data_IF_220702834680
#
_entry.id   IF_220702834680
#
_cell.length_a   1.000
_cell.length_b   1.000
_cell.length_c   1.000
_cell.angle_alpha   90.00
_cell.angle_beta   90.00
_cell.angle_gamma   90.00
#
_symmetry.space_group_name_H-M   'P 1'
#
loop_
_entity.id
_entity.type
_entity.pdbx_description
1 polymer ?
#
# COMPACT_ATOMS: atom_id res chain seq x y z
N UNK A 1 -2.93 25.78 -5.84
CA UNK A 1 -4.48 25.34 -5.32
C UNK A 1 -3.62 24.06 -5.10
N UNK A 2 -4.64 23.62 -4.06
CA UNK A 2 -5.11 22.45 -3.68
C UNK A 2 -6.20 21.70 -3.64
N UNK A 3 -6.61 20.14 -4.00
CA UNK A 3 -7.88 19.48 -4.14
C UNK A 3 -7.75 18.60 -3.20
N UNK A 4 -8.58 18.03 -2.53
CA UNK A 4 -8.70 16.52 -1.39
C UNK A 4 -8.82 15.56 -2.43
N UNK A 5 -7.99 14.32 -2.82
CA UNK A 5 -8.11 13.22 -3.55
C UNK A 5 -9.15 12.10 -2.67
N UNK A 6 -10.59 12.39 -3.10
CA UNK A 6 -11.61 10.97 -2.33
C UNK A 6 -10.92 9.92 -2.52
N UNK A 7 -11.26 9.14 -1.38
CA UNK A 7 -11.21 7.45 -1.78
C UNK A 7 -10.03 6.38 -1.02
N UNK A 8 -9.40 7.48 -0.12
CA UNK A 8 -8.37 6.61 0.72
C UNK A 8 -9.20 7.13 2.29
N UNK A 9 -9.36 5.87 3.21
CA UNK A 9 -9.68 5.94 4.47
C UNK A 9 -8.72 6.10 5.70
N UNK A 10 -7.72 6.36 5.43
CA UNK A 10 -6.37 5.92 6.59
C UNK A 10 -5.52 7.38 6.37
N UNK A 11 -5.11 7.96 5.40
CA UNK A 11 -4.52 9.04 4.97
C UNK A 11 -4.96 9.72 4.19
N UNK A 12 -5.00 11.07 4.37
CA UNK A 12 -5.31 12.47 3.54
C UNK A 12 -4.44 12.30 2.58
N UNK A 13 -4.81 12.86 1.20
CA UNK A 13 -4.06 12.62 -0.02
C UNK A 13 -4.65 13.80 -0.76
N UNK A 14 -3.90 14.88 -1.17
CA UNK A 14 -4.09 15.78 -2.03
C UNK A 14 -3.13 16.00 -3.07
N UNK A 15 -4.30 16.32 -4.31
CA UNK A 15 -3.74 17.17 -5.33
C UNK A 15 -2.99 18.52 -5.38
N UNK A 16 -2.41 18.85 -5.88
CA UNK A 16 -1.16 20.13 -5.68
C UNK A 16 -1.06 20.71 -7.23
N UNK A 17 -1.49 21.67 -7.50
CA UNK A 17 -1.09 22.30 -8.36
C UNK A 17 -0.48 23.06 -8.61
N UNK A 18 0.65 23.54 -9.26
CA UNK A 18 1.68 25.05 -8.65
C UNK A 18 0.65 26.25 -9.88
N UNK A 19 1.39 27.29 -9.48
CA UNK A 19 1.23 28.58 -10.79
C UNK A 19 1.85 27.96 -12.37
N UNK A 20 2.73 26.97 -12.49
CA UNK A 20 2.79 26.68 -13.98
C UNK A 20 2.10 25.25 -14.46
N UNK A 21 1.03 25.16 -13.22
CA UNK A 21 0.17 24.04 -13.85
C UNK A 21 0.77 22.63 -13.94
N UNK A 22 1.81 22.14 -12.63
CA UNK A 22 2.51 21.33 -12.66
C UNK A 22 1.96 20.68 -11.38
N UNK A 23 1.67 19.30 -11.63
CA UNK A 23 0.74 18.23 -10.26
C UNK A 23 1.66 17.72 -9.63
N UNK A 24 1.57 17.58 -8.37
CA UNK A 24 1.91 16.68 -7.71
C UNK A 24 1.04 16.35 -6.41
N UNK A 25 1.35 14.83 -5.72
CA UNK A 25 0.41 14.73 -4.61
C UNK A 25 1.08 14.87 -3.37
N UNK A 26 0.39 15.53 -2.36
CA UNK A 26 0.98 15.77 -1.25
C UNK A 26 -0.19 13.94 -0.20
N UNK A 27 0.53 13.96 1.09
CA UNK A 27 0.02 12.57 1.64
C UNK A 27 0.66 13.00 2.78
N UNK A 28 -0.35 12.65 4.16
CA UNK A 28 -0.50 13.24 5.39
C UNK A 28 -0.96 12.59 6.07
N UNK A 29 -1.04 12.45 7.33
CA UNK A 29 -1.85 11.51 8.37
C UNK A 29 -3.05 12.17 8.72
N UNK A 30 -4.51 12.03 8.80
CA UNK A 30 -5.08 13.14 9.62
C UNK A 30 -4.80 13.54 10.94
N UNK A 31 -5.12 14.89 11.16
CA UNK A 31 -5.26 15.86 12.52
C UNK A 31 -5.55 15.09 13.07
N UNK A 32 -5.38 14.60 14.48
CA UNK A 32 -5.62 13.69 15.44
C UNK A 32 -5.12 12.61 16.56
N UNK A 33 -5.81 12.13 17.19
CA UNK A 33 -4.66 10.94 17.93
C UNK A 33 -5.11 9.45 17.30
N UNK A 34 -4.09 9.63 16.36
CA UNK A 34 -3.65 8.06 15.42
C UNK A 34 -3.12 7.43 15.65
N UNK A 35 -3.38 5.98 15.85
CA UNK A 35 -2.41 4.74 16.54
C UNK A 35 -1.45 4.79 15.52
N UNK A 36 -0.53 5.13 16.05
CA UNK A 36 0.76 5.44 15.88
C UNK A 36 1.79 4.28 14.95
N UNK A 37 1.40 3.16 14.43
CA UNK A 37 1.78 2.40 13.45
C UNK A 37 0.97 2.36 12.44
N UNK A 38 -0.07 3.02 12.01
CA UNK A 38 -0.79 2.76 10.74
C UNK A 38 -0.54 4.23 9.85
N UNK A 39 0.13 5.29 10.62
CA UNK A 39 0.22 6.25 9.52
C UNK A 39 1.83 7.09 9.49
N UNK A 40 2.56 5.97 9.72
CA UNK A 40 4.10 6.52 9.76
C UNK A 40 4.19 6.83 8.32
N UNK A 41 4.60 8.22 8.03
CA UNK A 41 4.75 9.09 6.49
C UNK A 41 6.46 8.57 6.51
N UNK A 42 7.21 8.33 7.71
CA UNK A 42 8.29 8.44 7.39
C UNK A 42 8.89 6.95 6.70
N UNK A 43 7.80 6.14 7.39
CA UNK A 43 7.66 4.23 6.53
C UNK A 43 7.42 4.08 4.84
N UNK A 44 6.63 5.22 4.70
CA UNK A 44 5.79 5.03 3.55
C UNK A 44 6.85 5.63 2.24
N UNK A 45 7.40 6.80 3.10
CA UNK A 45 8.79 7.33 2.16
C UNK A 45 9.57 6.49 1.66
N UNK A 46 10.28 5.98 2.83
CA UNK A 46 11.25 5.16 2.54
C UNK A 46 10.95 3.96 1.74
N UNK A 47 9.67 3.26 2.14
CA UNK A 47 9.82 2.17 1.35
C UNK A 47 9.53 2.59 -0.37
N UNK A 48 8.88 3.78 -0.62
CA UNK A 48 8.44 4.63 -2.31
C UNK A 48 10.13 5.10 -2.23
N UNK A 49 10.69 5.33 -1.86
CA UNK A 49 12.32 5.50 -2.78
C UNK A 49 12.75 4.04 -2.70
N UNK A 50 12.68 3.75 -1.89
CA UNK A 50 13.62 2.12 -2.11
C UNK A 50 13.28 1.55 -3.06
N UNK A 51 11.65 1.35 -3.82
CA UNK A 51 11.48 0.86 -4.81
C UNK A 51 11.69 1.37 -6.23
N UNK A 52 11.90 2.73 -6.21
CA UNK A 52 12.15 3.31 -7.22
C UNK A 52 13.49 2.78 -7.55
N UNK A 53 13.35 2.90 -9.05
CA UNK A 53 14.13 2.36 -9.92
C UNK A 53 14.34 0.43 -10.09
N UNK A 54 13.87 -0.02 -9.51
CA UNK A 54 13.47 -1.35 -8.89
C UNK A 54 12.80 -1.90 -10.36
N UNK A 55 12.10 -1.76 -10.81
CA UNK A 55 10.90 -1.90 -11.83
C UNK A 55 9.56 -2.51 -11.28
N UNK A 56 9.54 -1.89 -9.96
CA UNK A 56 8.14 -1.80 -9.33
C UNK A 56 8.04 -0.36 -9.56
N UNK A 57 6.63 -0.24 -10.14
CA UNK A 57 5.94 1.27 -10.60
C UNK A 57 6.11 2.12 -9.53
N UNK A 58 6.50 2.73 -9.09
CA UNK A 58 6.02 3.78 -7.49
C UNK A 58 6.07 5.40 -8.41
N UNK A 59 5.61 5.98 -7.76
CA UNK A 59 5.48 7.61 -7.83
C UNK A 59 6.62 7.92 -7.33
N UNK A 60 7.41 8.79 -7.72
CA UNK A 60 9.05 9.30 -7.62
C UNK A 60 8.56 10.05 -6.36
N UNK A 61 9.08 10.15 -5.04
CA UNK A 61 9.10 10.91 -4.10
C UNK A 61 9.85 11.92 -4.38
N UNK A 62 9.34 13.50 -4.39
CA UNK A 62 10.26 14.82 -4.52
C UNK A 62 10.44 15.36 -3.29
N UNK A 63 9.75 15.43 -1.72
CA UNK A 63 10.53 15.19 -0.67
C UNK A 63 9.34 14.82 0.33
N UNK A 64 10.09 14.98 1.67
CA UNK A 64 9.59 14.49 2.87
C UNK A 64 9.82 15.94 3.93
N UNK A 65 9.00 16.07 4.74
CA UNK A 65 8.93 16.74 5.73
C UNK A 65 8.07 16.56 7.04
N UNK A 66 9.15 16.48 8.27
CA UNK A 66 8.76 16.00 9.71
C UNK A 66 8.52 16.78 10.37
N UNK A 67 8.63 18.34 9.51
CA UNK A 67 8.09 19.71 10.66
C UNK A 67 6.51 19.47 10.89
N UNK A 68 5.90 19.12 11.74
CA UNK A 68 4.39 19.15 11.90
C UNK A 68 4.12 20.78 12.26
N UNK A 69 5.23 21.68 12.31
CA UNK A 69 4.81 23.27 12.24
C UNK A 69 3.91 23.56 10.74
N UNK A 70 4.27 22.72 9.63
CA UNK A 70 3.96 23.39 8.19
C UNK A 70 2.90 23.14 7.75
N UNK A 71 2.40 21.87 8.58
CA UNK A 71 0.83 21.17 8.25
C UNK A 71 0.39 20.56 9.17
N UNK A 72 0.48 20.58 10.41
CA UNK A 72 0.17 19.94 11.69
C UNK A 72 0.18 18.46 11.70
N UNK A 73 1.11 18.23 10.71
CA UNK A 73 1.77 16.55 10.97
C UNK A 73 2.59 16.19 9.84
N UNK A 74 3.90 15.31 9.62
CA UNK A 74 4.66 15.30 9.19
C UNK A 74 4.32 14.88 7.94
N UNK A 75 4.43 15.25 6.72
CA UNK A 75 4.17 14.67 5.15
C UNK A 75 5.01 14.28 3.70
N UNK A 76 4.77 14.10 2.86
CA UNK A 76 5.38 14.13 1.96
C UNK A 76 4.44 14.21 0.64
N UNK A 77 5.63 14.68 -0.43
CA UNK A 77 5.09 14.57 -1.96
C UNK A 77 5.83 14.03 -2.60
N UNK A 78 4.87 13.48 -3.80
CA UNK A 78 5.50 13.00 -4.71
C UNK A 78 5.07 13.44 -5.62
N UNK A 79 5.09 12.64 -7.29
CA UNK A 79 4.87 12.82 -8.38
C UNK A 79 3.53 12.53 -8.89
N UNK A 80 2.61 13.65 -9.47
CA UNK A 80 1.28 13.13 -9.78
C UNK A 80 1.42 12.45 -11.26
N UNK A 81 0.74 10.68 -10.90
CA UNK A 81 1.01 9.84 -11.79
C UNK A 81 -0.54 10.22 -12.39
N UNK A 82 -0.67 10.04 -13.49
CA UNK A 82 -1.89 10.28 -14.50
C UNK A 82 -2.63 8.57 -14.81
N UNK A 83 -3.64 8.39 -14.10
CA UNK A 83 -4.37 7.42 -14.52
C UNK A 83 -5.64 6.44 -13.83
N UNK A 84 -6.82 5.96 -14.52
CA UNK A 84 -7.66 5.58 -13.97
C UNK A 84 -7.19 4.78 -12.23
N UNK A 85 -8.25 4.72 -11.15
CA UNK A 85 -7.96 4.13 -9.97
C UNK A 85 -9.53 3.20 -10.46
N UNK A 86 -9.44 1.92 -10.08
CA UNK A 86 -10.62 1.05 -9.86
C UNK A 86 -10.99 0.86 -9.04
N UNK A 87 -11.78 1.31 -8.23
CA UNK A 87 -12.95 1.49 -7.65
C UNK A 87 -14.49 0.12 -7.95
N UNK A 88 -14.62 0.31 -8.54
CA UNK A 88 -16.03 -0.23 -8.64
C UNK A 88 -15.90 -0.74 -10.56
N UNK A 89 -17.16 -1.04 -10.99
CA UNK A 89 -17.63 -1.25 -12.17
C UNK A 89 -17.59 0.02 -13.02
N UNK A 90 -17.95 1.07 -12.19
CA UNK A 90 -17.89 2.06 -13.22
C UNK A 90 -16.71 2.30 -13.40
N UNK A 91 -15.72 2.53 -12.76
CA UNK A 91 -14.08 3.01 -12.96
C UNK A 91 -13.63 1.75 -13.96
N UNK A 92 -14.45 -0.01 -13.72
CA UNK A 92 -13.62 -0.82 -14.68
C UNK A 92 -14.60 -0.67 -16.14
N UNK A 93 -15.51 -0.13 -16.42
CA UNK A 93 -16.27 0.52 -17.46
C UNK A 93 -15.40 1.32 -18.39
N UNK A 94 -14.17 2.04 -17.99
CA UNK A 94 -13.31 2.93 -18.77
C UNK A 94 -12.67 1.58 -19.83
N UNK A 95 -12.18 0.50 -19.32
CA UNK A 95 -11.61 -0.77 -20.22
C UNK A 95 -12.44 -1.80 -21.31
N UNK A 96 -12.97 -1.08 -21.42
CA UNK A 96 -14.43 -1.97 -22.62
C UNK A 96 -13.90 -3.28 -22.83
N UNK A 97 -12.75 -3.54 -23.60
CA UNK A 97 -12.60 -4.82 -24.21
C UNK A 97 -12.17 -6.33 -23.10
N UNK A 98 -12.22 -7.13 -23.23
CA UNK A 98 -11.63 -8.02 -23.20
C UNK A 98 -10.35 -8.01 -22.54
N UNK A 99 -9.31 -7.73 -23.86
CA UNK A 99 -8.16 -7.87 -23.77
C UNK A 99 -7.54 -6.63 -22.62
N UNK A 100 -8.26 -5.84 -22.93
CA UNK A 100 -8.04 -4.71 -21.80
C UNK A 100 -8.19 -5.31 -20.25
N UNK A 101 -8.95 -5.68 -20.11
CA UNK A 101 -9.46 -6.29 -18.72
C UNK A 101 -8.70 -7.39 -18.32
N UNK A 102 -8.25 -8.48 -19.45
CA UNK A 102 -7.16 -9.15 -19.29
C UNK A 102 -5.59 -8.76 -18.99
N UNK A 103 -5.40 -7.68 -19.49
CA UNK A 103 -4.08 -6.59 -18.91
C UNK A 103 -3.99 -5.79 -17.48
N UNK A 104 -5.43 -5.69 -17.04
CA UNK A 104 -5.63 -5.66 -15.58
C UNK A 104 -5.02 -6.33 -14.59
N UNK A 105 -5.72 -7.55 -15.10
CA UNK A 105 -5.39 -8.23 -13.74
C UNK A 105 -4.05 -9.41 -14.29
N UNK A 106 -3.28 -9.37 -15.15
CA UNK A 106 -2.31 -9.70 -15.62
C UNK A 106 -1.15 -8.75 -14.82
N UNK A 107 -1.49 -7.89 -15.21
CA UNK A 107 -0.65 -6.76 -14.56
C UNK A 107 -0.35 -6.16 -13.42
N UNK A 108 -1.67 -6.57 -12.54
CA UNK A 108 -1.57 -6.55 -11.35
C UNK A 108 -0.98 -7.73 -10.69
N UNK A 109 -0.91 -8.81 -11.14
CA UNK A 109 -0.16 -10.22 -10.60
C UNK A 109 1.71 -10.23 -11.03
N UNK A 110 2.04 -9.45 -12.11
CA UNK A 110 3.45 -9.18 -12.70
C UNK A 110 3.86 -7.94 -11.76
N UNK A 111 3.10 -7.18 -11.36
CA UNK A 111 3.41 -6.00 -10.39
C UNK A 111 3.78 -6.54 -9.01
N UNK A 112 3.14 -7.48 -8.57
CA UNK A 112 3.08 -8.24 -7.13
C UNK A 112 4.17 -9.15 -7.18
N UNK A 113 4.38 -9.79 -7.97
CA UNK A 113 5.70 -10.61 -8.79
C UNK A 113 6.55 -9.77 -8.49
N UNK A 114 6.82 -8.85 -8.77
CA UNK A 114 7.95 -7.94 -8.56
C UNK A 114 8.19 -7.52 -7.15
N UNK A 115 6.96 -6.92 -6.61
CA UNK A 115 7.49 -6.34 -5.62
C UNK A 115 7.99 -7.63 -4.27
N UNK A 116 7.25 -8.71 -4.54
CA UNK A 116 8.38 -9.62 -4.03
C UNK A 116 9.48 -10.36 -4.32
N UNK A 117 9.53 -9.61 -5.43
CA UNK A 117 10.95 -10.00 -5.69
C UNK A 117 12.36 -9.04 -5.44
N UNK A 118 11.89 -8.10 -4.68
CA UNK A 118 12.52 -7.15 -4.67
C UNK A 118 13.96 -7.82 -3.90
N UNK A 119 14.88 -7.60 -3.45
CA UNK A 119 16.20 -7.96 -2.37
C UNK A 119 15.74 -6.33 -1.94
N UNK A 120 15.31 -7.47 -0.22
CA UNK A 120 15.36 -5.99 1.06
C UNK A 120 16.24 -5.52 1.45
N UNK A 121 17.30 -6.35 1.25
CA UNK A 121 19.38 -5.92 1.43
C UNK A 121 19.83 -4.71 0.48
N UNK A 122 19.37 -5.04 -0.42
CA UNK A 122 20.24 -4.39 -1.65
C UNK A 122 19.38 -3.14 -1.79
N UNK A 123 18.17 -3.06 -1.79
CA UNK A 123 17.14 -1.47 -1.68
C UNK A 123 17.30 -1.12 -0.14
N UNK A 124 18.03 -1.66 0.75
CA UNK A 124 18.36 -0.76 2.18
C UNK A 124 16.95 -0.96 3.17
N UNK A 125 16.06 -1.93 2.63
CA UNK A 125 15.07 -1.82 3.65
C UNK A 125 15.20 -3.48 4.53
N UNK A 126 16.14 -4.40 4.72
CA UNK A 126 16.46 -4.88 5.75
C UNK A 126 15.97 -4.91 7.21
N UNK A 127 16.10 -3.77 7.92
CA UNK A 127 15.33 -3.47 9.35
C UNK A 127 14.00 -2.88 8.98
N UNK A 128 13.27 -2.92 7.72
CA UNK A 128 12.08 -2.36 7.85
C UNK A 128 10.77 -3.26 8.57
N UNK A 129 11.37 -4.57 9.13
CA UNK A 129 10.58 -5.54 9.60
C UNK A 129 11.05 -6.73 10.23
N UNK A 130 10.88 -7.63 10.67
CA UNK A 130 11.57 -9.08 11.44
C UNK A 130 11.27 -9.87 10.04
N UNK A 131 12.58 -10.92 9.68
CA UNK A 131 12.59 -11.70 8.70
C UNK A 131 12.21 -12.99 8.89
N UNK A 132 12.25 -13.13 10.37
CA UNK A 132 11.70 -14.55 11.11
C UNK A 132 10.18 -15.05 11.51
N UNK A 133 9.47 -15.79 11.11
CA UNK A 133 8.55 -16.39 11.64
C UNK A 133 7.16 -15.52 11.23
N UNK A 134 7.01 -14.88 10.41
CA UNK A 134 5.72 -14.10 9.89
C UNK A 134 4.64 -14.58 10.10
N UNK A 135 4.63 -15.87 9.51
CA UNK A 135 2.98 -16.86 9.58
C UNK A 135 2.78 -16.63 11.18
N UNK A 136 3.66 -17.55 12.22
CA UNK A 136 3.40 -17.34 13.26
C UNK A 136 3.11 -16.15 14.07
N UNK A 137 3.72 -15.19 13.82
CA UNK A 137 3.60 -13.71 14.30
C UNK A 137 1.98 -12.94 14.17
N UNK A 138 1.78 -13.43 12.63
CA UNK A 138 0.72 -12.98 12.37
C UNK A 138 -0.58 -13.86 12.78
N UNK A 139 -0.82 -14.93 13.01
CA UNK A 139 -1.65 -15.60 13.82
C UNK A 139 -1.63 -15.52 15.02
N UNK A 140 -0.98 -14.88 16.10
CA UNK A 140 -0.88 -14.79 17.24
C UNK A 140 -1.19 -13.22 17.15
N UNK A 141 -1.22 -12.54 16.63
CA UNK A 141 -1.39 -10.94 16.51
C UNK A 141 -3.24 -11.14 15.91
N UNK A 142 -3.74 -11.68 15.23
CA UNK A 142 -4.93 -11.96 14.66
C UNK A 142 -5.77 -12.61 15.41
N UNK A 143 -5.27 -13.52 16.49
CA UNK A 143 -5.85 -14.40 17.32
C UNK A 143 -6.48 -13.03 18.73
N UNK A 144 -5.06 -12.66 19.02
CA UNK A 144 -4.97 -11.54 20.05
C UNK A 144 -6.10 -10.11 19.88
N UNK A 145 -6.13 -9.87 18.70
CA UNK A 145 -7.44 -8.94 17.78
C UNK A 145 -8.59 -9.38 18.27
N UNK A 146 -8.45 -10.81 17.42
CA UNK A 146 -10.58 -11.61 17.81
C UNK A 146 -10.53 -11.61 19.16
N UNK A 147 -9.99 -11.85 19.89
CA UNK A 147 -9.96 -11.76 21.90
C UNK A 147 -10.48 -10.61 22.01
N UNK A 148 -10.54 -9.35 21.64
CA UNK A 148 -10.40 -8.16 21.94
C UNK A 148 -12.00 -7.61 21.67
N UNK A 149 -12.08 -7.90 20.45
CA UNK A 149 -13.65 -7.48 19.20
C UNK A 149 -13.68 -8.23 19.31
N UNK A 150 -13.99 -9.64 19.94
CA UNK A 150 -15.15 -10.63 19.43
C UNK A 150 -16.43 -10.43 20.20
N UNK A 151 -17.76 -10.27 19.29
CA UNK A 151 -19.31 -10.15 20.35
C UNK A 151 -19.78 -11.44 20.72
N UNK A 152 -19.17 -12.19 20.39
CA UNK A 152 -19.97 -13.72 20.47
C UNK A 152 -18.77 -14.72 20.59
N UNK A 153 -19.05 -15.73 20.91
CA UNK A 153 -18.59 -17.05 20.92
C UNK A 153 -18.78 -17.84 19.95
N UNK A 154 -17.21 -17.99 18.92
CA UNK A 154 -17.31 -18.45 17.57
C UNK A 154 -16.08 -19.87 17.43
N UNK A 155 -16.21 -21.28 18.06
CA UNK A 155 -15.49 -22.31 18.25
C UNK A 155 -14.76 -22.48 16.65
N UNK A 156 -15.53 -22.40 16.12
CA UNK A 156 -14.90 -22.47 14.66
C UNK A 156 -13.46 -21.57 14.79
N UNK A 157 -13.82 -20.37 14.44
CA UNK A 157 -12.36 -19.56 14.99
C UNK A 157 -11.44 -20.14 15.34
N UNK A 158 -11.53 -20.35 16.75
CA UNK A 158 -10.55 -21.28 17.35
C UNK A 158 -10.37 -22.39 17.27
N UNK A 159 -11.18 -23.16 16.11
CA UNK A 159 -10.67 -24.07 15.32
C UNK A 159 -9.88 -24.33 14.44
N UNK A 160 -9.85 -23.31 13.61
CA UNK A 160 -9.35 -22.72 12.33
C UNK A 160 -8.07 -22.33 12.98
N UNK A 161 -8.30 -21.60 13.64
CA UNK A 161 -6.37 -20.65 14.40
C UNK A 161 -5.82 -22.15 14.89
N UNK A 162 -5.85 -22.92 15.51
CA UNK A 162 -5.12 -24.36 16.24
C UNK A 162 -4.91 -24.89 14.62
N UNK A 163 -5.71 -24.86 13.74
CA UNK A 163 -5.25 -26.05 12.55
C UNK A 163 -4.60 -24.69 11.71
N UNK A 164 -4.07 -23.79 11.75
CA UNK A 164 -3.65 -23.25 10.96
C UNK A 164 -2.03 -22.66 11.73
N UNK A 165 -2.17 -22.91 12.86
CA UNK A 165 -1.07 -23.13 13.81
C UNK A 165 0.05 -24.18 13.57
N UNK A 166 -1.27 -25.34 13.52
CA UNK A 166 0.24 -26.84 13.73
C UNK A 166 0.17 -27.34 11.86
N UNK A 167 -0.76 -26.22 11.14
CA UNK A 167 -0.35 -26.38 9.60
C UNK A 167 0.58 -25.52 8.94
N UNK A 168 0.92 -24.50 9.29
CA UNK A 168 1.94 -23.30 9.47
C UNK A 168 2.83 -24.02 8.65
N UNK A 169 3.31 -23.72 7.40
CA UNK A 169 4.89 -24.02 6.93
C UNK A 169 6.04 -23.21 7.51
N UNK A 170 6.99 -24.29 7.30
CA UNK A 170 8.40 -23.41 7.52
C UNK A 170 8.60 -21.78 6.30
N UNK A 171 9.32 -21.24 7.30
CA UNK A 171 9.34 -19.89 6.55
C UNK A 171 10.57 -19.79 5.12
N UNK A 172 10.30 -19.68 3.98
CA UNK A 172 11.45 -20.07 2.90
C UNK A 172 11.98 -19.18 2.96
N UNK A 173 11.78 -17.84 2.71
CA UNK A 173 12.19 -16.84 1.88
C UNK A 173 11.84 -15.73 2.99
N UNK A 174 12.55 -14.72 2.78
CA UNK A 174 12.12 -12.98 3.05
C UNK A 174 11.82 -12.02 2.18
N UNK A 175 10.88 -11.66 1.96
CA UNK A 175 10.49 -10.66 0.85
C UNK A 175 9.38 -9.13 1.42
N UNK A 176 9.18 -8.05 0.37
CA UNK A 176 8.29 -7.00 0.69
C UNK A 176 7.42 -7.67 0.54
N UNK A 177 6.45 -7.64 1.44
CA UNK A 177 4.50 -7.36 1.62
C UNK A 177 3.85 -6.06 1.19
N UNK A 178 3.32 -6.33 0.02
CA UNK A 178 2.52 -4.75 0.37
C UNK A 178 1.40 -4.87 1.52
N UNK A 179 0.63 -6.11 2.00
CA UNK A 179 -0.48 -6.27 2.68
C UNK A 179 -1.82 -6.06 2.95
N UNK A 180 -2.20 -4.86 1.70
CA UNK A 180 -3.32 -4.54 1.08
C UNK A 180 -3.63 -4.11 -0.79
N UNK A 181 -2.29 -5.83 -0.97
CA UNK A 181 -2.15 -5.21 -2.53
C UNK A 181 -3.91 -5.59 -3.43
N UNK A 182 -4.46 -4.39 -3.94
CA UNK A 182 -5.74 -4.22 -4.48
C UNK A 182 -5.89 -3.42 -5.73
N UNK A 183 -6.91 -3.59 -6.49
CA UNK A 183 -7.59 -3.18 -7.65
C UNK A 183 -7.62 -1.21 -7.37
N UNK A 184 -7.85 -0.87 -6.23
CA UNK A 184 -7.77 0.70 -5.57
C UNK A 184 -6.47 1.07 -5.10
N UNK A 185 -5.27 0.55 -5.16
CA UNK A 185 -4.19 1.28 -4.34
C UNK A 185 -3.09 0.97 -5.34
N UNK A 186 -4.09 0.72 -6.82
CA UNK A 186 -3.33 0.60 -8.34
C UNK A 186 -3.64 1.45 -9.23
N UNK A 187 -2.44 2.19 -9.77
CA UNK A 187 -3.28 3.41 -11.27
C UNK A 187 -2.53 2.97 -12.26
N UNK A 188 -3.48 2.90 -13.28
CA UNK A 188 -3.47 2.24 -14.72
C UNK A 188 -3.53 3.33 -15.55
N UNK A 189 -2.78 2.88 -16.76
CA UNK A 189 -2.46 3.42 -17.67
C UNK A 189 -3.63 3.20 -18.75
N UNK A 190 -4.02 4.27 -19.32
CA UNK A 190 -5.74 3.94 -20.08
C UNK A 190 -5.25 2.56 -21.39
N UNK A 191 -4.02 1.92 -22.04
CA UNK A 191 -3.70 0.51 -21.87
C UNK A 191 -4.10 -0.24 -21.00
N UNK A 192 -4.28 -0.65 -19.57
CA UNK A 192 -4.59 -1.09 -19.11
C UNK A 192 -3.39 -1.88 -18.32
N UNK A 193 -2.07 -1.20 -18.33
CA UNK A 193 -0.95 -1.57 -17.49
C UNK A 193 -0.94 -0.92 -16.34
N UNK A 194 -0.31 -1.28 -15.37
CA UNK A 194 0.04 -0.79 -13.90
C UNK A 194 1.25 0.70 -14.08
N UNK A 195 0.44 1.31 -14.02
CA UNK A 195 1.05 3.06 -13.34
C UNK A 195 1.71 3.21 -12.47
N UNK A 196 1.29 2.85 -11.34
CA UNK A 196 1.57 2.95 -10.01
C UNK A 196 1.05 2.12 -9.28
N UNK A 197 1.89 1.63 -7.97
CA UNK A 197 0.91 1.35 -6.91
C UNK A 197 1.22 2.38 -5.92
N UNK A 198 0.01 2.38 -5.16
CA UNK A 198 0.11 3.92 -4.16
C UNK A 198 -0.60 3.31 -2.96
N UNK A 199 -0.09 3.55 -1.70
CA UNK A 199 -0.59 2.96 -0.57
C UNK A 199 0.09 1.97 0.14
#
# INVERSE_FOLDING_TARGET
>A
DYEKIHGGMSNLTYLVTDQAGARWVLRRPPLGKVLGSAHDMGREVRVVTALDGTGVPVPPVVGYCEDEEVTGAPFYVMEFVEGPVIRGPEQAAAFPSEEQRRRLGEGLVETMAKIHSVDVTEVGLSDLGRHDGYVQRQLKRWSGQWEKSKTRELPLVEDVHSRLVDLAPPQSATSLVHGDYRLDNVIYSPTGEVAAVVD
#
